data_IF_418635936828
#
_entry.id   IF_418635936828
#
_cell.length_a   1.000
_cell.length_b   1.000
_cell.length_c   1.000
_cell.angle_alpha   90.00
_cell.angle_beta   90.00
_cell.angle_gamma   90.00
#
_symmetry.space_group_name_H-M   'P 1'
#
loop_
_entity.id
_entity.type
_entity.pdbx_description
1 polymer ?
#
# COMPACT_ATOMS: atom_id res chain seq x y z
N UNK A 1 11.94 -9.52 -5.44
CA UNK A 1 12.14 -8.76 -4.37
C UNK A 1 11.92 -7.27 -4.85
N UNK A 2 11.41 -6.57 -3.82
CA UNK A 2 10.74 -5.17 -3.91
C UNK A 2 11.52 -4.58 -2.72
N UNK A 3 12.51 -3.58 -3.22
CA UNK A 3 12.64 -2.58 -2.22
C UNK A 3 12.13 -1.17 -2.34
N UNK A 4 11.99 -0.90 -1.36
CA UNK A 4 11.81 0.66 -0.78
C UNK A 4 13.14 1.69 -0.62
N UNK A 5 13.13 3.22 -1.10
CA UNK A 5 13.68 3.94 -1.00
C UNK A 5 13.12 5.43 -0.99
N UNK A 6 13.69 6.44 -0.02
CA UNK A 6 12.87 7.62 0.10
C UNK A 6 11.93 8.40 -1.03
N UNK A 7 12.59 7.76 -2.76
CA UNK A 7 12.28 8.38 -3.66
C UNK A 7 11.85 7.65 -4.62
N UNK A 8 11.86 5.87 -4.52
CA UNK A 8 12.00 5.13 -5.60
C UNK A 8 11.78 3.92 -4.97
N UNK A 9 10.99 3.04 -5.06
CA UNK A 9 10.89 1.65 -5.53
C UNK A 9 11.84 0.81 -6.78
N UNK A 10 12.56 0.24 -6.24
CA UNK A 10 13.20 -1.47 -7.17
C UNK A 10 12.66 -2.35 -7.24
N UNK A 11 12.06 -2.98 -8.06
CA UNK A 11 11.37 -4.45 -8.15
C UNK A 11 12.60 -5.06 -8.55
N UNK A 12 13.15 -6.19 -8.04
CA UNK A 12 14.19 -7.54 -8.40
C UNK A 12 13.36 -8.88 -8.71
N UNK A 13 13.78 -9.30 -9.99
CA UNK A 13 13.34 -11.04 -9.83
C UNK A 13 14.14 -11.80 -9.10
N UNK A 14 13.61 -12.63 -8.16
CA UNK A 14 14.58 -12.76 -7.01
C UNK A 14 14.97 -14.46 -7.21
N UNK A 15 14.99 -14.85 -8.70
CA UNK A 15 15.82 -16.03 -8.91
C UNK A 15 17.28 -15.60 -9.51
N UNK A 16 17.33 -14.52 -10.44
CA UNK A 16 18.06 -13.83 -11.31
C UNK A 16 19.03 -12.52 -10.47
N UNK A 17 18.23 -11.93 -9.28
CA UNK A 17 18.74 -10.83 -9.08
C UNK A 17 18.41 -9.67 -9.76
N UNK A 18 18.12 -9.83 -11.08
CA UNK A 18 18.13 -8.65 -12.36
C UNK A 18 17.45 -7.81 -11.71
N UNK A 19 17.19 -6.26 -11.82
CA UNK A 19 16.12 -5.40 -12.05
C UNK A 19 15.20 -5.63 -13.23
N UNK A 20 13.91 -5.81 -12.59
CA UNK A 20 12.95 -5.72 -13.25
C UNK A 20 12.24 -4.24 -13.55
N UNK A 21 12.11 -3.30 -12.19
CA UNK A 21 11.40 -1.93 -12.40
C UNK A 21 12.19 -1.04 -11.88
N UNK A 22 11.84 0.18 -12.06
CA UNK A 22 12.38 1.48 -11.09
C UNK A 22 10.75 1.73 -11.49
N UNK A 23 10.17 2.35 -10.24
CA UNK A 23 9.07 3.43 -10.11
C UNK A 23 9.56 4.43 -8.68
N UNK A 24 9.44 5.62 -9.37
CA UNK A 24 9.85 6.62 -9.12
C UNK A 24 8.68 7.28 -7.82
N UNK A 25 8.49 7.91 -7.02
CA UNK A 25 7.73 8.39 -5.70
C UNK A 25 8.35 9.66 -5.31
N UNK A 26 7.49 10.50 -5.04
CA UNK A 26 7.78 11.91 -4.53
C UNK A 26 7.91 11.70 -3.01
N UNK A 27 8.00 10.73 -2.48
CA UNK A 27 8.15 10.06 -0.77
C UNK A 27 7.72 8.95 -1.41
N UNK A 28 8.54 8.07 -0.20
CA UNK A 28 8.15 6.41 -0.34
C UNK A 28 7.90 6.06 1.05
N UNK A 29 6.58 5.47 1.35
CA UNK A 29 6.19 4.92 2.71
C UNK A 29 6.19 3.66 3.24
N UNK A 30 6.38 2.65 1.94
CA UNK A 30 7.03 1.18 2.08
C UNK A 30 6.70 0.66 1.24
N UNK A 31 6.38 -0.72 1.06
CA UNK A 31 6.59 -1.99 0.27
C UNK A 31 5.88 -2.96 1.45
N UNK A 32 4.53 -3.52 0.76
CA UNK A 32 3.69 -4.91 1.26
C UNK A 32 3.46 -5.59 0.24
N UNK A 33 4.17 -6.75 0.68
CA UNK A 33 4.37 -8.50 -0.17
C UNK A 33 3.36 -8.90 0.23
N UNK A 34 2.32 -8.86 -0.62
CA UNK A 34 1.02 -9.84 -0.82
C UNK A 34 0.54 -10.74 -1.67
N UNK A 35 0.72 -12.10 -1.15
CA UNK A 35 0.45 -13.30 -2.42
C UNK A 35 1.99 -13.10 -3.75
N UNK A 36 1.31 -12.57 -4.69
CA UNK A 36 2.08 -12.63 -5.91
C UNK A 36 1.36 -10.80 -6.46
N UNK A 37 1.96 -9.90 -5.29
CA UNK A 37 1.72 -8.70 -5.50
C UNK A 37 2.48 -8.24 -4.79
N UNK A 38 3.42 -6.55 -5.34
CA UNK A 38 3.90 -6.10 -4.58
C UNK A 38 2.97 -4.92 -4.58
N UNK A 39 2.70 -4.42 -2.93
CA UNK A 39 2.10 -2.77 -2.89
C UNK A 39 2.98 -1.63 -2.88
N UNK A 40 3.31 -1.12 -3.58
CA UNK A 40 4.46 0.40 -3.27
C UNK A 40 3.33 1.29 -3.07
N UNK A 41 4.01 1.50 -1.85
CA UNK A 41 2.82 2.75 -0.94
C UNK A 41 3.78 3.96 -1.08
N UNK A 42 3.35 5.02 -1.57
CA UNK A 42 3.81 6.83 -1.50
C UNK A 42 2.97 7.27 -0.81
N UNK A 43 3.14 8.31 -1.12
CA UNK A 43 2.88 9.47 -0.35
C UNK A 43 1.08 9.60 -0.71
N UNK A 44 0.93 9.87 -1.99
CA UNK A 44 -0.30 9.96 -2.79
C UNK A 44 -0.76 9.09 -3.58
N UNK A 45 0.22 8.07 -3.99
CA UNK A 45 -0.32 7.06 -4.50
C UNK A 45 0.22 5.60 -4.29
N UNK A 46 -0.84 4.44 -4.58
CA UNK A 46 -0.62 3.55 -4.37
C UNK A 46 -0.28 2.06 -5.69
N UNK A 47 1.17 1.87 -5.94
CA UNK A 47 1.32 1.17 -7.64
C UNK A 47 1.35 -0.05 -6.85
N UNK A 48 0.99 -1.20 -7.85
CA UNK A 48 0.38 -2.60 -7.61
C UNK A 48 1.16 -3.35 -8.50
N UNK A 49 2.14 -3.76 -8.21
CA UNK A 49 3.02 -4.76 -9.55
C UNK A 49 2.23 -6.25 -9.02
N UNK A 50 2.20 -6.88 -10.16
CA UNK A 50 1.42 -8.29 -10.02
C UNK A 50 3.07 -9.29 -10.78
N UNK A 51 3.45 -10.07 -9.78
CA UNK A 51 4.75 -10.58 -9.66
C UNK A 51 4.93 -11.60 -10.61
N UNK A 52 4.14 -12.20 -11.24
CA UNK A 52 3.37 -13.59 -11.74
C UNK A 52 3.22 -13.06 -13.66
N UNK A 53 2.65 -11.83 -13.55
CA UNK A 53 2.00 -11.53 -15.14
C UNK A 53 3.30 -10.04 -15.30
N UNK A 54 3.38 -9.72 -14.88
CA UNK A 54 4.54 -8.40 -14.23
C UNK A 54 3.84 -7.15 -14.64
N UNK A 55 2.54 -6.79 -14.13
CA UNK A 55 1.46 -6.18 -15.05
C UNK A 55 1.74 -5.07 -13.86
N UNK A 56 1.92 -3.78 -13.75
CA UNK A 56 1.60 -2.75 -13.22
C UNK A 56 0.20 -1.81 -13.65
N UNK A 57 0.32 -1.46 -12.00
CA UNK A 57 -0.68 -0.65 -11.87
C UNK A 57 -0.87 0.42 -10.95
N UNK A 58 -1.44 1.44 -10.93
CA UNK A 58 -1.42 2.97 -10.37
C UNK A 58 -2.56 3.59 -9.89
N UNK A 59 -2.58 3.23 -8.69
CA UNK A 59 -3.75 3.65 -7.99
C UNK A 59 -3.84 5.21 -7.20
N UNK A 60 -4.50 6.36 -7.92
CA UNK A 60 -3.94 7.79 -7.09
C UNK A 60 -4.63 7.99 -6.40
N UNK A 61 -4.30 8.08 -4.57
CA UNK A 61 -5.47 8.96 -3.75
C UNK A 61 -5.85 10.46 -3.83
N UNK A 62 -4.96 11.35 -4.34
CA UNK A 62 -5.70 12.75 -4.60
C UNK A 62 -6.94 12.79 -5.45
N UNK A 63 -7.40 11.64 -5.97
CA UNK A 63 -8.82 11.79 -6.79
C UNK A 63 -9.97 11.53 -5.48
N UNK A 64 -9.70 10.73 -4.20
CA UNK A 64 -10.39 10.40 -3.70
C UNK A 64 -10.43 11.67 -2.63
N UNK A 65 -9.31 12.01 -2.25
CA UNK A 65 -9.27 13.44 -1.37
C UNK A 65 -8.14 13.89 -1.79
N UNK A 66 -7.79 15.02 -2.15
CA UNK A 66 -6.62 15.81 -2.21
C UNK A 66 -5.65 16.38 -1.47
N UNK A 67 -5.91 16.85 -0.34
CA UNK A 67 -5.40 16.95 0.69
C UNK A 67 -5.00 15.82 2.18
N UNK A 68 -5.01 14.73 1.38
CA UNK A 68 -4.76 13.70 2.58
C UNK A 68 -3.58 13.03 2.03
N UNK A 69 -1.96 12.97 2.48
CA UNK A 69 -1.04 12.70 2.23
C UNK A 69 -1.17 10.86 3.09
N UNK A 70 -0.48 10.04 2.65
CA UNK A 70 -0.07 8.71 3.33
C UNK A 70 1.11 8.79 4.45
N UNK A 71 0.97 8.80 5.53
CA UNK A 71 2.07 9.07 6.26
C UNK A 71 2.59 7.74 6.78
N UNK A 72 1.54 6.24 7.42
CA UNK A 72 2.03 5.20 7.45
C UNK A 72 0.55 3.97 7.18
N UNK A 73 1.22 3.22 7.15
CA UNK A 73 0.77 1.94 6.78
C UNK A 73 0.37 0.34 7.49
N UNK A 74 -0.37 -0.11 8.13
CA UNK A 74 -0.59 -1.12 9.01
C UNK A 74 -0.42 -2.50 7.95
N UNK A 75 -0.03 -3.64 9.13
CA UNK A 75 -0.18 -4.90 8.07
C UNK A 75 -1.98 -5.63 7.51
N UNK A 76 -1.36 -6.53 7.04
CA UNK A 76 -2.82 -7.09 6.96
C UNK A 76 -3.65 -7.69 8.06
N UNK A 77 -4.71 -7.18 7.85
CA UNK A 77 -5.91 -7.68 8.19
C UNK A 77 -7.19 -8.42 7.49
N UNK A 78 -7.48 -9.56 6.89
CA UNK A 78 -8.65 -10.08 6.74
C UNK A 78 -8.64 -9.94 5.44
N UNK A 79 -7.40 -10.20 4.25
CA UNK A 79 -7.38 -9.75 3.24
C UNK A 79 -7.55 -7.67 3.25
N UNK A 80 -7.47 -7.21 4.08
CA UNK A 80 -7.31 -5.77 4.35
C UNK A 80 -6.23 -5.28 4.53
N UNK A 81 -5.83 -3.64 4.47
CA UNK A 81 -5.16 -3.29 4.98
C UNK A 81 -5.57 -1.44 5.39
N UNK A 82 -4.86 -1.12 6.37
CA UNK A 82 -5.10 0.39 6.76
C UNK A 82 -3.83 1.39 6.47
N UNK A 83 -4.80 2.18 6.01
CA UNK A 83 -3.30 3.69 5.46
C UNK A 83 -3.68 4.46 5.92
N UNK A 84 -3.11 5.45 6.82
CA UNK A 84 -3.45 6.48 7.80
C UNK A 84 -2.50 8.03 7.46
N UNK A 85 -3.37 9.16 7.34
CA UNK A 85 -2.64 10.31 7.22
C UNK A 85 -1.86 10.30 8.87
N UNK A 86 -0.97 11.47 8.67
CA UNK A 86 0.31 11.73 10.29
C UNK A 86 -1.04 12.50 10.86
N UNK A 87 -1.97 13.77 10.10
CA UNK A 87 -2.24 15.06 10.28
C UNK A 87 -3.73 14.94 11.17
N UNK A 88 -4.35 13.66 10.81
CA UNK A 88 -5.57 13.66 10.93
C UNK A 88 -5.70 12.18 11.44
N UNK A 89 -5.66 11.84 12.73
CA UNK A 89 -6.06 10.35 13.53
C UNK A 89 -7.98 10.27 12.79
N UNK A 90 -8.10 11.06 12.43
CA UNK A 90 -9.51 10.63 11.96
C UNK A 90 -10.22 10.13 10.40
N UNK A 91 -8.69 10.16 9.76
CA UNK A 91 -8.70 9.94 8.34
C UNK A 91 -8.10 8.56 8.05
N UNK A 92 -8.47 7.37 7.55
CA UNK A 92 -7.88 6.27 6.94
C UNK A 92 -8.75 5.71 5.77
N UNK A 93 -7.53 4.70 4.86
CA UNK A 93 -8.32 4.10 4.06
C UNK A 93 -7.99 2.58 4.20
N UNK A 94 -9.52 2.17 4.13
CA UNK A 94 -9.45 0.64 3.69
C UNK A 94 -9.01 0.07 2.26
N UNK A 95 -8.20 -0.40 1.96
CA UNK A 95 -7.71 -1.35 0.95
C UNK A 95 -8.07 -2.82 0.65
N UNK A 96 -8.92 -3.18 -0.04
CA UNK A 96 -9.43 -4.90 -0.01
C UNK A 96 -8.90 -5.00 -1.06
N UNK A 97 -8.42 -6.10 -0.55
CA UNK A 97 -6.88 -7.00 -1.52
C UNK A 97 -8.35 -8.52 -2.13
N UNK A 98 -9.12 -9.03 -1.47
CA UNK A 98 -9.78 -9.85 -2.16
C UNK A 98 -10.81 -9.57 -3.52
N UNK A 99 -11.37 -8.16 -3.95
CA UNK A 99 -11.75 -7.45 -5.11
C UNK A 99 -10.92 -8.04 -5.65
N UNK A 100 -11.80 -8.16 -7.21
CA UNK A 100 -11.26 -8.66 -8.65
C UNK A 100 -10.13 -7.28 -9.02
N UNK A 101 -10.46 -6.04 -8.82
CA UNK A 101 -9.90 -4.58 -8.75
C UNK A 101 -10.02 -4.05 -7.38
N UNK A 102 -8.75 -3.81 -6.81
CA UNK A 102 -8.26 -3.07 -5.63
C UNK A 102 -9.04 -1.74 -5.07
N UNK A 103 -10.16 -2.01 -4.39
CA UNK A 103 -10.50 -1.57 -3.39
C UNK A 103 -10.53 -0.61 -2.30
N UNK A 104 -10.72 0.75 -2.70
CA UNK A 104 -9.66 1.57 -1.73
C UNK A 104 -10.96 2.79 -0.98
N UNK A 105 -10.90 2.46 0.13
CA UNK A 105 -12.81 3.01 0.88
C UNK A 105 -11.96 4.26 1.75
N UNK A 106 -12.61 4.81 1.76
CA UNK A 106 -11.82 6.52 2.45
C UNK A 106 -12.78 6.12 3.97
N UNK A 107 -12.19 6.42 5.02
CA UNK A 107 -13.20 6.34 5.91
C UNK A 107 -12.24 7.37 7.15
N UNK A 108 -13.79 7.87 6.92
CA UNK A 108 -13.82 9.75 8.44
C UNK A 108 -13.95 9.21 9.66
N UNK A 109 -13.94 10.10 10.91
CA UNK A 109 -13.44 9.48 12.10
C UNK A 109 -12.87 8.32 12.59
N UNK A 110 -11.87 7.84 11.65
CA UNK A 110 -11.26 6.41 11.88
C UNK A 110 -10.50 6.63 13.14
N UNK A 111 -10.95 6.91 14.68
CA UNK A 111 -9.70 6.30 15.87
C UNK A 111 -8.70 5.20 15.64
N UNK A 112 -7.69 5.44 15.11
CA UNK A 112 -6.71 4.27 15.02
C UNK A 112 -6.83 3.69 16.60
N UNK A 113 -6.81 2.11 17.15
CA UNK A 113 -6.62 2.34 18.45
C UNK A 113 -4.81 1.44 18.40
N UNK A 114 -4.44 2.29 19.27
CA UNK A 114 -3.01 2.23 19.47
C UNK A 114 -2.14 0.72 19.44
N UNK A 115 -3.64 0.01 19.90
CA UNK A 115 -2.69 -1.94 19.57
C UNK A 115 -3.40 -2.15 18.41
N UNK A 116 -2.93 -2.23 17.20
CA UNK A 116 -3.06 -3.36 16.50
C UNK A 116 -1.86 -4.35 15.95
N UNK A 117 -1.72 -5.25 16.96
CA UNK A 117 -1.25 -6.70 17.21
C UNK A 117 -2.66 -7.80 16.05
N UNK A 118 -2.13 -7.32 14.66
CA UNK A 118 -2.86 -7.90 13.32
C UNK A 118 -2.92 -9.14 13.87
N UNK A 119 -3.35 -10.03 14.74
CA UNK A 119 -3.29 -11.13 14.74
C UNK A 119 -4.94 -11.74 14.97
N UNK A 120 -5.96 -11.30 14.24
CA UNK A 120 -7.30 -12.03 14.80
C UNK A 120 -8.00 -12.88 13.67
N UNK A 121 -7.57 -14.45 13.75
CA UNK A 121 -8.29 -14.86 12.59
C UNK A 121 -9.45 -14.82 12.43
N UNK A 122 -9.93 -13.72 11.15
CA UNK A 122 -10.93 -13.98 10.71
C UNK A 122 -11.86 -15.19 10.92
N UNK A 123 -13.13 -15.23 12.15
CA UNK A 123 -14.29 -16.46 11.71
C UNK A 123 -15.38 -15.80 11.16
#
# INVERSE_FOLDING_TARGET
LAVCSDFYFKIFDYRTSQLVLVVPANHTIGVLSLNNHFHLIAKNTIHIFHTVTAAFESVLLGIVDPYDDIHSFYDIMCGKFLITNQLSEDVAWETDLKSNLTKITHLKHFKVPYHYVINKACT
#
